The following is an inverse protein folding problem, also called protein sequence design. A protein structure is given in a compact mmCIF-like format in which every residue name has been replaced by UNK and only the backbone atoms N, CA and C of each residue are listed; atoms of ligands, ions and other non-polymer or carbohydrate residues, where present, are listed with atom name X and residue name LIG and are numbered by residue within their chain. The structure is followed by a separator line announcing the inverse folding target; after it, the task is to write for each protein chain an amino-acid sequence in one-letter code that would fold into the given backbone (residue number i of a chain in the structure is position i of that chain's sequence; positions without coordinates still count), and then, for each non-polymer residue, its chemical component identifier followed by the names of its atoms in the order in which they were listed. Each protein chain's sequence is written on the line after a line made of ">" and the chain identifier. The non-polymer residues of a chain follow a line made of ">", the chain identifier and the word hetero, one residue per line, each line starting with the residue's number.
data_IF_426563765449
#
_entry.id   IF_426563765449
#
_cell.length_a   1.000
_cell.length_b   1.000
_cell.length_c   1.000
_cell.angle_alpha   90.00
_cell.angle_beta   90.00
_cell.angle_gamma   90.00
#
_symmetry.space_group_name_H-M   'P 1'
#
loop_
_entity.id
_entity.type
_entity.pdbx_description
1 polymer ?
#
# COMPACT_ATOMS: atom_id res chain seq x y z
N UNK A 1 -93.25 -7.48 -60.29
CA UNK A 1 -92.12 -7.64 -60.96
C UNK A 1 -90.75 -7.29 -60.29
N UNK A 2 -90.21 -8.30 -59.46
CA UNK A 2 -88.64 -8.78 -60.37
C UNK A 2 -87.97 -7.57 -59.61
N UNK A 3 -86.62 -7.71 -58.99
CA UNK A 3 -85.97 -9.28 -58.72
C UNK A 3 -84.83 -8.76 -57.92
N UNK A 4 -83.56 -9.32 -56.88
CA UNK A 4 -83.13 -9.25 -56.61
C UNK A 4 -81.97 -9.03 -57.33
N UNK A 5 -80.57 -8.15 -57.15
CA UNK A 5 -79.34 -8.36 -57.19
C UNK A 5 -78.23 -7.68 -56.61
N UNK A 6 -78.12 -8.30 -55.15
CA UNK A 6 -76.78 -8.60 -55.38
C UNK A 6 -75.20 -7.88 -56.54
N UNK A 7 -74.26 -7.45 -55.91
CA UNK A 7 -72.96 -7.85 -55.98
C UNK A 7 -72.02 -7.51 -55.18
N UNK A 8 -71.21 -8.53 -54.23
CA UNK A 8 -70.47 -8.08 -53.71
C UNK A 8 -69.04 -8.09 -54.22
N UNK A 9 -67.82 -7.81 -52.94
CA UNK A 9 -66.19 -8.03 -53.35
C UNK A 9 -66.00 -7.00 -53.86
N UNK A 10 -65.03 -6.46 -53.68
CA UNK A 10 -63.43 -6.03 -53.88
C UNK A 10 -62.90 -6.89 -53.02
N UNK A 11 -62.19 -7.75 -53.08
CA UNK A 11 -60.76 -7.88 -52.85
C UNK A 11 -59.93 -6.34 -53.01
N UNK A 12 -59.62 -7.19 -50.94
CA UNK A 12 -58.00 -6.52 -50.90
C UNK A 12 -57.54 -7.13 -50.38
N UNK A 13 -56.30 -7.51 -51.07
CA UNK A 13 -55.19 -8.72 -49.93
C UNK A 13 -54.71 -7.79 -49.04
N UNK A 14 -55.31 -8.21 -47.71
CA UNK A 14 -54.80 -8.13 -46.36
C UNK A 14 -53.83 -9.40 -46.18
N UNK A 15 -52.52 -8.88 -46.66
CA UNK A 15 -51.12 -9.39 -46.17
C UNK A 15 -51.33 -8.75 -44.48
N UNK A 16 -51.64 -10.12 -44.18
CA UNK A 16 -51.45 -9.97 -42.03
C UNK A 16 -50.02 -10.02 -42.16
N UNK A 17 -49.55 -9.11 -41.42
CA UNK A 17 -48.12 -9.14 -41.16
C UNK A 17 -48.08 -9.37 -39.77
N UNK A 18 -48.09 -10.32 -39.30
CA UNK A 18 -47.75 -10.90 -37.87
C UNK A 18 -46.75 -10.40 -37.85
N UNK A 19 -46.40 -9.13 -37.14
CA UNK A 19 -45.45 -8.82 -36.61
C UNK A 19 -45.04 -9.86 -35.01
N UNK A 20 -43.88 -10.43 -35.39
CA UNK A 20 -44.07 -11.18 -34.08
C UNK A 20 -42.96 -10.60 -33.05
N UNK A 21 -44.18 -10.32 -32.44
CA UNK A 21 -43.44 -9.10 -30.86
C UNK A 21 -42.69 -10.76 -30.18
N UNK A 22 -41.14 -10.49 -30.89
CA UNK A 22 -40.22 -11.14 -29.89
C UNK A 22 -39.86 -9.82 -29.21
N UNK A 23 -40.90 -9.73 -27.90
CA UNK A 23 -40.00 -8.93 -26.68
C UNK A 23 -38.98 -9.56 -26.33
N UNK A 24 -38.12 -9.27 -27.07
CA UNK A 24 -36.41 -9.53 -26.26
C UNK A 24 -36.67 -8.82 -24.72
N UNK A 25 -37.63 -8.53 -24.03
CA UNK A 25 -37.45 -8.71 -22.20
C UNK A 25 -38.12 -9.97 -22.04
N UNK A 26 -36.43 -10.68 -21.78
CA UNK A 26 -35.97 -11.42 -20.67
C UNK A 26 -36.44 -10.80 -19.38
N UNK A 27 -37.27 -11.48 -18.97
CA UNK A 27 -38.09 -10.65 -17.37
C UNK A 27 -36.47 -11.45 -16.28
N UNK A 28 -35.67 -10.31 -16.63
CA UNK A 28 -34.65 -10.52 -15.25
C UNK A 28 -34.93 -10.79 -14.84
N UNK A 29 -34.21 -11.92 -14.02
CA UNK A 29 -34.62 -12.28 -12.17
C UNK A 29 -34.21 -11.58 -11.02
N UNK A 30 -35.10 -11.33 -10.34
CA UNK A 30 -34.95 -10.07 -9.31
C UNK A 30 -32.80 -10.70 -8.38
N UNK A 31 -33.00 -11.83 -8.81
CA UNK A 31 -31.08 -12.06 -8.31
C UNK A 31 -30.39 -11.50 -9.74
N UNK A 32 -30.68 -11.62 -10.86
CA UNK A 32 -29.95 -10.97 -11.71
C UNK A 32 -29.59 -9.43 -11.73
N UNK A 33 -30.96 -9.02 -11.61
CA UNK A 33 -31.15 -7.49 -11.33
C UNK A 33 -30.52 -7.07 -9.70
N UNK A 34 -30.45 -7.46 -8.44
CA UNK A 34 -29.31 -7.46 -7.64
C UNK A 34 -27.80 -8.09 -7.85
N UNK A 35 -27.47 -8.46 -9.01
CA UNK A 35 -26.57 -8.48 -8.79
C UNK A 35 -25.92 -7.27 -10.12
N UNK A 36 -26.69 -7.02 -10.91
CA UNK A 36 -26.12 -5.59 -11.64
C UNK A 36 -26.05 -4.77 -11.07
N UNK A 37 -27.08 -4.23 -9.81
CA UNK A 37 -27.04 -3.58 -9.24
C UNK A 37 -25.86 -3.26 -8.33
N UNK A 38 -25.46 -4.53 -7.69
CA UNK A 38 -24.24 -4.88 -6.74
C UNK A 38 -22.60 -4.09 -8.08
N UNK A 39 -22.97 -4.59 -9.04
CA UNK A 39 -21.68 -4.50 -9.71
C UNK A 39 -21.51 -2.90 -9.95
N UNK A 40 -22.97 -2.66 -10.33
CA UNK A 40 -22.65 -0.91 -10.51
C UNK A 40 -22.61 -0.11 -8.95
N UNK A 41 -22.53 -0.61 -8.11
CA UNK A 41 -22.05 -0.13 -6.60
C UNK A 41 -20.67 -0.18 -6.80
N UNK A 42 -19.86 -1.25 -7.26
CA UNK A 42 -18.41 -1.60 -7.28
C UNK A 42 -18.12 -1.05 -8.18
N UNK A 43 -18.39 -0.71 -9.22
CA UNK A 43 -17.53 0.14 -9.96
C UNK A 43 -17.65 1.68 -9.59
N UNK A 44 -18.59 1.86 -9.18
CA UNK A 44 -18.79 3.65 -8.58
C UNK A 44 -18.14 3.71 -7.68
N UNK A 45 -17.76 2.93 -6.59
CA UNK A 45 -16.99 3.23 -5.05
C UNK A 45 -15.44 2.85 -6.06
N UNK A 46 -15.14 2.08 -6.87
CA UNK A 46 -13.99 2.22 -7.89
C UNK A 46 -13.12 3.72 -7.95
N UNK A 47 -14.43 4.51 -8.95
CA UNK A 47 -14.05 5.77 -9.25
C UNK A 47 -13.88 6.40 -8.36
N UNK A 48 -15.14 6.15 -7.35
CA UNK A 48 -14.90 7.16 -5.91
C UNK A 48 -13.59 7.71 -5.47
N UNK A 49 -12.88 5.92 -5.29
CA UNK A 49 -11.24 6.25 -4.82
C UNK A 49 -10.28 6.87 -5.84
N UNK A 50 -10.16 6.29 -7.41
CA UNK A 50 -9.51 6.99 -7.84
C UNK A 50 -9.38 8.48 -8.23
N UNK A 51 -10.85 9.10 -8.00
CA UNK A 51 -11.22 10.34 -7.78
C UNK A 51 -10.70 10.61 -6.58
N UNK A 52 -10.93 10.34 -5.75
CA UNK A 52 -9.73 10.75 -4.24
C UNK A 52 -8.42 10.58 -4.42
N UNK A 53 -7.67 10.05 -5.02
CA UNK A 53 -6.24 9.97 -4.98
C UNK A 53 -5.71 11.04 -5.88
N UNK A 54 -6.77 11.14 -7.10
CA UNK A 54 -6.65 12.36 -8.48
C UNK A 54 -6.38 13.22 -7.70
N UNK A 55 -7.63 14.03 -6.90
CA UNK A 55 -7.58 15.28 -6.32
C UNK A 55 -6.29 14.87 -5.03
N UNK A 56 -5.99 14.26 -4.51
CA UNK A 56 -4.73 14.37 -3.45
C UNK A 56 -3.32 14.14 -4.65
N UNK A 57 -3.38 14.29 -5.60
CA UNK A 57 -2.31 14.18 -6.71
C UNK A 57 -1.75 15.76 -6.67
N UNK A 58 -3.09 16.60 -7.28
CA UNK A 58 -3.05 17.83 -7.66
C UNK A 58 -2.82 18.62 -6.48
N UNK A 59 -3.16 17.97 -5.21
CA UNK A 59 -3.00 18.85 -4.18
C UNK A 59 -1.18 18.40 -3.73
N UNK A 60 -0.84 17.53 -4.06
CA UNK A 60 0.46 17.35 -4.16
C UNK A 60 1.29 17.58 -4.76
N UNK A 61 1.00 18.38 -5.99
CA UNK A 61 1.42 19.49 -7.40
C UNK A 61 1.54 20.61 -6.26
N UNK A 62 0.96 20.99 -5.86
CA UNK A 62 0.65 22.82 -5.32
C UNK A 62 1.31 23.01 -4.26
N UNK A 63 1.55 21.70 -3.01
CA UNK A 63 2.56 21.71 -2.20
C UNK A 63 3.70 21.73 -2.56
N UNK A 64 4.14 21.07 -3.58
CA UNK A 64 5.81 20.76 -3.55
C UNK A 64 6.08 22.28 -4.83
N UNK A 65 5.19 22.67 -5.54
CA UNK A 65 5.23 24.36 -5.93
C UNK A 65 5.36 25.32 -4.84
N UNK A 66 4.74 25.35 -3.88
CA UNK A 66 4.62 26.20 -3.02
C UNK A 66 5.49 25.54 -2.08
N UNK A 67 6.27 24.65 -1.49
CA UNK A 67 7.69 24.15 -0.92
C UNK A 67 8.70 25.42 -1.50
N UNK A 68 8.67 24.82 -2.75
CA UNK A 68 10.20 24.89 -3.73
C UNK A 68 10.35 26.24 -4.17
N UNK A 69 9.73 26.79 -4.18
CA UNK A 69 9.15 28.37 -4.59
C UNK A 69 9.26 29.09 -2.93
N UNK A 70 9.23 28.40 -1.94
CA UNK A 70 8.96 28.65 -0.53
C UNK A 70 8.03 30.15 -0.57
N UNK A 71 7.04 30.17 -0.91
CA UNK A 71 5.81 30.89 -1.15
C UNK A 71 4.70 31.21 -0.22
N UNK A 72 5.03 29.52 1.09
CA UNK A 72 4.49 29.97 2.26
C UNK A 72 5.49 31.29 3.28
N UNK A 73 6.30 31.70 2.86
CA UNK A 73 6.64 33.01 3.17
C UNK A 73 6.17 33.87 2.83
N UNK A 74 5.05 34.38 1.96
CA UNK A 74 4.46 35.43 1.92
C UNK A 74 3.25 35.42 3.14
N UNK A 75 2.87 34.60 3.41
CA UNK A 75 1.90 34.43 4.91
C UNK A 75 2.76 34.49 5.88
N UNK A 76 3.75 34.49 5.91
CA UNK A 76 4.73 34.90 7.00
C UNK A 76 4.86 33.43 7.91
N UNK A 77 4.63 32.83 7.41
CA UNK A 77 5.06 31.17 7.77
C UNK A 77 6.64 30.80 8.35
N UNK A 78 7.10 30.41 9.59
CA UNK A 78 8.68 30.31 9.92
C UNK A 78 8.83 28.99 8.85
N UNK A 79 8.19 28.12 8.96
CA UNK A 79 8.77 26.90 8.13
C UNK A 79 7.67 25.88 7.17
N UNK A 80 7.77 25.57 6.34
CA UNK A 80 6.71 24.97 5.38
C UNK A 80 5.68 24.02 6.34
N UNK A 81 6.64 23.23 7.23
CA UNK A 81 5.99 22.13 8.28
C UNK A 81 5.00 22.89 8.88
N UNK A 82 4.67 24.34 9.06
CA UNK A 82 4.01 25.07 10.01
C UNK A 82 3.29 25.51 8.96
N UNK A 83 3.22 25.91 7.67
CA UNK A 83 2.20 26.19 6.85
C UNK A 83 1.56 25.09 6.32
N UNK A 84 1.94 23.97 6.57
CA UNK A 84 1.51 22.35 6.44
C UNK A 84 -0.24 22.40 7.36
N UNK A 85 0.11 22.61 8.21
CA UNK A 85 -0.74 22.64 9.37
C UNK A 85 -1.52 23.27 9.34
N UNK A 86 -1.89 24.08 8.89
CA UNK A 86 -3.27 24.97 8.52
C UNK A 86 -4.11 24.32 7.66
N UNK A 87 -3.85 23.41 6.64
CA UNK A 87 -4.41 22.54 5.33
C UNK A 87 -4.02 21.00 6.41
N UNK A 88 -4.52 21.01 7.84
CA UNK A 88 -4.53 19.60 8.68
C UNK A 88 -3.78 18.23 8.04
N UNK A 89 -2.39 18.83 7.65
CA UNK A 89 -1.31 18.02 6.49
C UNK A 89 -0.61 17.78 8.12
N UNK A 90 -0.57 16.46 8.43
CA UNK A 90 0.86 15.96 9.05
C UNK A 90 1.84 15.70 8.48
N UNK A 91 3.09 16.08 9.45
CA UNK A 91 4.54 16.00 8.51
C UNK A 91 4.64 14.86 8.18
N UNK A 92 4.11 13.91 8.57
CA UNK A 92 4.27 12.75 7.80
C UNK A 92 3.74 12.25 6.59
N UNK A 93 2.65 13.21 6.59
CA UNK A 93 1.58 13.09 5.38
C UNK A 93 2.20 13.65 4.67
N UNK A 94 2.56 14.86 4.80
CA UNK A 94 3.57 16.50 4.08
C UNK A 94 4.91 15.53 3.33
N UNK A 95 5.25 14.82 4.17
CA UNK A 95 6.67 14.14 3.66
C UNK A 95 6.57 13.37 2.40
N UNK A 96 5.09 12.45 2.65
CA UNK A 96 4.78 11.21 1.61
C UNK A 96 4.88 12.21 0.39
N UNK A 97 3.54 13.20 0.78
CA UNK A 97 3.03 13.71 -0.36
C UNK A 97 4.33 14.58 -1.03
N UNK A 98 5.35 15.32 -0.55
CA UNK A 98 6.17 16.00 -1.40
C UNK A 98 6.81 14.49 -2.20
N UNK A 99 7.24 13.82 -1.26
CA UNK A 99 8.04 12.56 -1.73
C UNK A 99 7.49 12.13 -3.49
N UNK A 100 5.50 11.55 -2.99
CA UNK A 100 5.23 11.52 -4.51
C UNK A 100 5.61 12.58 -5.81
N UNK A 101 4.96 13.58 -5.38
CA UNK A 101 5.17 14.87 -6.17
C UNK A 101 6.64 14.87 -7.27
N UNK A 102 7.46 15.01 -6.28
CA UNK A 102 9.31 14.60 -7.02
C UNK A 102 9.02 13.21 -7.71
N UNK A 103 8.67 12.12 -7.53
CA UNK A 103 9.02 10.99 -7.86
C UNK A 103 7.94 11.46 -9.27
N UNK A 104 6.77 12.00 -9.59
CA UNK A 104 6.20 11.52 -10.70
C UNK A 104 6.93 13.07 -11.61
N UNK A 105 7.33 14.64 -11.05
CA UNK A 105 8.24 15.16 -11.84
C UNK A 105 9.52 14.50 -12.62
N UNK A 106 9.83 13.87 -11.63
CA UNK A 106 11.07 13.29 -12.03
C UNK A 106 11.07 11.63 -13.08
N UNK A 107 9.71 11.73 -13.31
CA UNK A 107 9.26 10.48 -14.10
C UNK A 107 9.83 8.94 -13.55
N UNK A 108 9.89 9.12 -12.19
CA UNK A 108 10.01 8.13 -11.61
C UNK A 108 8.96 6.74 -11.16
N UNK A 109 7.70 7.82 -11.51
CA UNK A 109 6.31 7.19 -11.59
C UNK A 109 5.16 8.08 -12.23
N UNK A 110 4.73 6.86 -12.81
CA UNK A 110 3.46 7.88 -13.45
C UNK A 110 2.42 8.03 -12.80
N UNK A 111 1.55 9.27 -12.64
CA UNK A 111 0.34 9.66 -11.74
C UNK A 111 -0.79 8.31 -12.28
N UNK A 112 -0.71 7.40 -13.49
CA UNK A 112 -1.81 6.20 -13.89
C UNK A 112 -1.44 5.66 -12.62
N UNK A 113 -0.32 5.47 -12.26
CA UNK A 113 0.51 4.35 -11.65
C UNK A 113 -0.11 5.00 -9.91
N UNK A 114 0.32 6.14 -9.41
CA UNK A 114 -0.52 6.67 -8.34
C UNK A 114 -2.69 6.32 -8.22
N UNK A 115 -2.63 7.16 -8.90
CA UNK A 115 -4.50 6.60 -9.11
C UNK A 115 -4.26 5.23 -8.62
N UNK A 116 -4.29 4.12 -9.20
CA UNK A 116 -4.59 2.43 -9.27
C UNK A 116 -4.12 2.35 -7.91
N UNK A 117 -2.60 2.53 -7.40
CA UNK A 117 -2.24 2.01 -6.46
C UNK A 117 -2.65 2.40 -5.09
N UNK A 118 -2.73 4.04 -5.26
CA UNK A 118 -2.94 4.89 -4.22
C UNK A 118 -1.47 5.22 -3.73
N UNK A 119 -1.41 5.95 -2.65
CA UNK A 119 -0.29 6.77 -1.82
C UNK A 119 1.03 5.64 -1.44
N UNK A 120 -0.06 4.54 -0.44
CA UNK A 120 0.78 4.17 0.48
C UNK A 120 1.54 3.01 -0.35
N UNK A 121 0.90 2.31 -1.37
CA UNK A 121 1.21 1.61 -3.07
C UNK A 121 1.93 2.13 -3.31
N UNK A 122 2.32 3.17 -3.79
CA UNK A 122 3.57 4.40 -4.39
C UNK A 122 4.55 4.20 -3.50
N UNK A 123 4.52 4.65 -1.73
CA UNK A 123 5.45 4.80 -1.07
C UNK A 123 6.23 3.51 -0.86
N UNK A 124 5.16 2.64 -1.01
CA UNK A 124 6.09 0.57 -1.02
C UNK A 124 6.71 0.46 -1.93
N UNK A 125 6.26 1.15 -3.86
CA UNK A 125 7.39 0.66 -4.39
C UNK A 125 8.38 1.92 -4.55
N UNK A 126 8.32 3.07 -4.08
CA UNK A 126 9.49 4.21 -3.78
C UNK A 126 10.36 4.05 -2.31
N UNK A 127 10.19 3.31 -1.83
CA UNK A 127 11.22 2.45 -0.80
C UNK A 127 11.63 1.46 -0.92
N UNK A 128 11.23 0.12 -1.89
CA UNK A 128 11.90 -1.06 -2.65
C UNK A 128 13.23 -0.14 -3.74
N UNK A 129 12.45 0.60 -4.49
CA UNK A 129 13.97 1.49 -5.69
C UNK A 129 14.55 1.86 -5.30
N UNK A 130 14.21 3.11 -4.06
CA UNK A 130 15.63 3.35 -2.83
C UNK A 130 16.37 2.15 -2.30
N UNK A 131 16.03 0.81 -1.92
CA UNK A 131 16.76 -0.42 -1.56
C UNK A 131 17.71 -0.23 -2.53
N UNK A 132 17.55 -0.02 -3.68
CA UNK A 132 18.70 -0.75 -4.68
C UNK A 132 20.39 0.91 -4.78
N UNK A 133 19.75 1.54 -4.05
CA UNK A 133 20.53 2.76 -4.00
C UNK A 133 20.86 3.51 -2.39
N UNK A 134 20.11 3.21 -1.96
CA UNK A 134 20.67 3.97 -0.40
C UNK A 134 21.18 2.88 0.48
N UNK A 135 22.66 3.31 0.88
CA UNK A 135 23.54 2.78 2.02
C UNK A 135 22.54 1.73 3.29
N UNK A 136 22.51 1.09 3.29
CA UNK A 136 22.23 0.30 4.29
C UNK A 136 22.86 0.84 5.50
N UNK A 137 21.70 1.38 6.43
CA UNK A 137 22.28 1.78 7.35
C UNK A 137 23.29 0.90 8.09
N UNK A 138 24.09 1.53 8.83
CA UNK A 138 25.44 0.44 9.33
C UNK A 138 25.14 -0.57 10.87
N UNK A 139 23.80 -0.68 10.19
CA UNK A 139 23.22 -1.91 10.63
C UNK A 139 24.41 -3.21 10.36
N UNK A 140 24.75 -3.41 11.79
CA UNK A 140 25.49 -4.68 11.57
C UNK A 140 24.64 -5.78 11.07
N UNK A 141 24.67 -6.26 10.03
CA UNK A 141 24.23 -7.42 9.54
C UNK A 141 23.64 -8.56 10.32
N UNK A 142 24.52 -8.52 11.83
CA UNK A 142 24.47 -9.72 12.82
C UNK A 142 23.21 -8.67 13.39
N UNK A 143 22.38 -9.46 14.13
CA UNK A 143 21.78 -9.32 15.49
C UNK A 143 22.40 -9.00 16.67
N UNK A 144 22.24 -7.65 17.48
CA UNK A 144 23.32 -7.92 18.76
C UNK A 144 22.74 -9.23 19.44
N UNK A 145 23.81 -10.02 20.33
CA UNK A 145 23.82 -11.04 21.10
C UNK A 145 23.26 -10.52 22.19
N UNK A 146 22.22 -11.15 22.72
CA UNK A 146 21.19 -11.13 24.02
C UNK A 146 21.69 -12.21 24.80
N UNK A 147 22.42 -11.34 26.11
CA UNK A 147 22.75 -12.36 27.18
C UNK A 147 21.76 -12.01 28.83
N UNK A 148 21.03 -13.67 29.31
CA UNK A 148 20.81 -13.11 30.55
C UNK A 148 21.70 -14.08 31.26
N UNK A 149 22.10 -13.39 32.12
CA UNK A 149 23.62 -13.58 33.12
C UNK A 149 22.08 -13.85 34.69
N UNK A 150 22.46 -14.89 35.81
CA UNK A 150 21.80 -14.52 37.04
C UNK A 150 22.76 -13.69 38.04
N UNK A 151 24.21 -13.94 38.07
CA UNK A 151 24.77 -12.88 38.24
C UNK A 151 24.23 -11.76 38.15
N UNK A 152 23.91 -10.69 39.21
CA UNK A 152 24.33 -9.13 38.70
C UNK A 152 25.57 -8.48 38.58
N UNK A 153 26.20 -9.24 39.63
CA UNK A 153 27.68 -8.49 39.44
C UNK A 153 28.37 -8.74 38.06
N UNK A 154 28.24 -10.35 37.68
CA UNK A 154 28.37 -10.46 36.23
C UNK A 154 28.54 -9.45 35.27
N UNK A 155 26.76 -9.27 35.02
CA UNK A 155 25.64 -8.69 34.25
C UNK A 155 26.51 -6.96 34.24
N UNK A 156 27.06 -6.40 35.30
CA UNK A 156 27.01 -5.21 35.57
C UNK A 156 28.36 -4.86 35.06
N UNK A 157 29.74 -6.13 35.15
CA UNK A 157 30.85 -6.36 34.81
C UNK A 157 30.72 -6.12 33.10
N UNK A 158 30.55 -7.05 32.06
CA UNK A 158 29.99 -7.54 30.70
C UNK A 158 29.39 -6.27 30.06
N UNK A 159 28.32 -5.87 30.82
CA UNK A 159 27.70 -4.57 30.29
C UNK A 159 28.70 -3.14 30.43
N UNK A 160 29.19 -2.90 31.15
CA UNK A 160 30.44 -2.22 31.38
C UNK A 160 31.05 -2.39 30.41
N UNK A 161 31.60 -3.32 29.88
CA UNK A 161 33.11 -3.51 29.29
C UNK A 161 32.38 -4.44 27.60
N UNK A 162 31.74 -3.97 27.07
CA UNK A 162 30.75 -4.55 25.75
C UNK A 162 32.04 -4.69 24.86
N UNK A 163 33.14 -4.07 24.60
CA UNK A 163 33.99 -4.43 23.66
C UNK A 163 35.22 -5.50 24.14
N UNK A 164 35.59 -5.45 25.35
CA UNK A 164 36.24 -6.89 25.96
C UNK A 164 35.53 -8.07 26.40
N UNK A 165 34.13 -7.66 26.05
CA UNK A 165 33.31 -9.28 26.01
C UNK A 165 33.18 -10.01 24.40
N UNK A 166 33.29 -8.88 23.60
CA UNK A 166 33.09 -8.88 22.41
C UNK A 166 34.84 -9.96 21.96
N UNK A 167 35.98 -9.29 22.39
CA UNK A 167 37.18 -9.78 22.36
C UNK A 167 37.46 -11.18 22.94
N UNK A 168 37.03 -10.93 23.97
CA UNK A 168 36.82 -12.41 24.79
C UNK A 168 36.07 -13.15 24.24
N UNK A 169 34.99 -13.38 23.49
CA UNK A 169 34.59 -14.35 22.91
C UNK A 169 34.67 -14.90 21.61
N UNK A 170 35.36 -13.73 20.98
CA UNK A 170 36.48 -14.10 19.82
C UNK A 170 37.43 -14.56 20.03
N UNK A 171 38.22 -14.37 21.25
CA UNK A 171 39.77 -15.34 21.37
C UNK A 171 39.44 -16.26 21.82
N UNK A 172 38.42 -16.57 22.43
CA UNK A 172 38.46 -17.98 23.48
C UNK A 172 38.04 -19.05 22.39
N UNK A 173 36.92 -18.96 21.13
CA UNK A 173 36.73 -19.38 20.40
C UNK A 173 38.00 -20.13 19.39
N UNK A 174 38.39 -18.90 18.67
CA UNK A 174 39.83 -19.29 18.22
C UNK A 174 40.94 -19.70 18.71
N UNK A 175 40.73 -19.68 19.57
CA UNK A 175 42.87 -20.28 20.37
C UNK A 175 42.48 -20.67 21.62
N UNK A 176 41.48 -21.14 22.30
CA UNK A 176 40.84 -22.00 23.28
C UNK A 176 39.86 -23.06 23.28
N UNK A 177 40.19 -23.16 22.29
CA UNK A 177 39.59 -24.59 21.15
C UNK A 177 38.77 -25.59 22.95
N UNK A 178 40.03 -26.25 23.04
CA UNK A 178 39.86 -27.45 24.08
C UNK A 178 39.62 -26.91 25.34
N UNK A 179 39.22 -25.51 26.01
CA UNK A 179 38.44 -25.14 27.10
C UNK A 179 36.99 -24.68 26.95
N UNK A 180 36.75 -24.59 25.67
CA UNK A 180 35.70 -24.14 25.11
C UNK A 180 34.90 -25.55 25.07
N UNK A 181 35.31 -26.84 24.55
CA UNK A 181 34.94 -27.93 24.57
C UNK A 181 34.32 -28.81 26.19
N UNK A 182 35.35 -27.94 27.08
CA UNK A 182 35.00 -28.87 28.33
C UNK A 182 34.20 -27.54 28.89
N UNK A 183 33.86 -26.47 28.55
CA UNK A 183 32.71 -25.58 28.84
C UNK A 183 31.26 -26.07 28.69
N UNK A 184 31.45 -26.54 26.95
CA UNK A 184 30.70 -27.12 26.34
C UNK A 184 30.03 -28.25 26.97
N UNK A 185 30.57 -29.16 27.72
CA UNK A 185 30.03 -30.56 27.65
C UNK A 185 29.60 -30.12 29.33
N UNK A 186 30.22 -29.47 30.17
CA UNK A 186 29.88 -29.11 31.69
C UNK A 186 28.32 -28.66 31.75
N UNK A 187 28.30 -27.21 30.42
CA UNK A 187 27.04 -27.04 30.21
C UNK A 187 25.68 -28.03 29.89
N UNK A 188 26.10 -28.68 29.10
CA UNK A 188 24.87 -29.94 28.30
C UNK A 188 25.14 -30.92 29.50
N UNK A 189 25.80 -30.91 30.42
CA UNK A 189 25.60 -31.87 32.02
C UNK A 189 24.46 -31.27 32.81
N UNK A 190 24.60 -30.04 33.19
CA UNK A 190 23.78 -29.43 33.95
C UNK A 190 22.24 -29.54 33.33
N UNK A 191 21.87 -29.16 31.81
CA UNK A 191 20.78 -29.53 30.98
C UNK A 191 19.85 -30.86 31.25
N UNK A 192 21.12 -31.97 31.01
CA UNK A 192 20.55 -33.19 31.31
C UNK A 192 20.00 -33.32 32.53
N UNK A 193 20.46 -32.91 33.64
CA UNK A 193 20.14 -32.98 35.13
C UNK A 193 18.83 -32.03 35.58
N UNK A 194 18.13 -31.24 34.76
CA UNK A 194 16.97 -30.65 34.75
C UNK A 194 16.06 -30.92 34.09
N UNK A 195 15.99 -32.18 33.20
CA UNK A 195 14.78 -32.89 32.53
C UNK A 195 14.77 -33.74 33.46
#
# INVERSE_FOLDING_TARGET
>A
MRTLSVCTDKGGLKMGIEVNKRNLSKEMTPEEQISIHYNKLKERLKVNFQKEIFCKIEAMKVLKEIKDNEYYKLDNYASFDDFAKDYRLARTQTYKYLKIATAIEEGIVEEKYVINNGINGTMFLLKNREGVGIKRSKQNPLSPLRFQLKCPEAYAFYKRNAKLTSFLLEKVFSDEKEFLARIVSQFESIKKRKR
#
